data_IF_709061538965
#
_entry.id   IF_709061538965
#
_cell.length_a   1.000
_cell.length_b   1.000
_cell.length_c   1.000
_cell.angle_alpha   90.00
_cell.angle_beta   90.00
_cell.angle_gamma   90.00
#
_symmetry.space_group_name_H-M   'P 1'
#
loop_
_entity.id
_entity.type
_entity.pdbx_description
1 polymer ?
#
# COMPACT_ATOMS: atom_id res chain seq x y z
N UNK A 1 70.60 -2.94 17.48
CA UNK A 1 69.34 -3.57 17.73
C UNK A 1 68.94 -3.45 16.53
N UNK A 2 68.90 -3.74 15.03
CA UNK A 2 67.90 -3.37 13.98
C UNK A 2 67.38 -4.36 13.44
N UNK A 3 65.88 -3.91 13.46
CA UNK A 3 65.18 -5.15 12.90
C UNK A 3 65.23 -4.56 11.35
N UNK A 4 65.21 -5.65 10.71
CA UNK A 4 65.51 -5.29 9.21
C UNK A 4 64.63 -4.73 7.87
N UNK A 5 64.94 -3.83 7.81
CA UNK A 5 64.29 -2.99 6.36
C UNK A 5 63.48 -3.70 5.40
N UNK A 6 63.48 -4.78 5.48
CA UNK A 6 63.13 -5.69 4.34
C UNK A 6 61.41 -6.23 4.23
N UNK A 7 61.27 -6.38 5.59
CA UNK A 7 59.84 -6.86 5.86
C UNK A 7 58.71 -5.34 5.91
N UNK A 8 59.49 -4.23 5.83
CA UNK A 8 58.46 -3.43 5.64
C UNK A 8 58.45 -3.01 3.56
N UNK A 9 59.32 -3.49 3.68
CA UNK A 9 59.73 -3.29 1.83
C UNK A 9 58.69 -4.61 1.31
N UNK A 10 58.77 -5.54 1.82
CA UNK A 10 57.83 -6.52 1.41
C UNK A 10 56.45 -6.55 2.03
N UNK A 11 56.02 -6.17 2.74
CA UNK A 11 54.82 -4.88 3.25
C UNK A 11 53.87 -4.22 2.20
N UNK A 12 54.90 -3.36 1.86
CA UNK A 12 54.57 -2.40 0.48
C UNK A 12 54.12 -3.09 -0.73
N UNK A 13 55.33 -3.97 -0.95
CA UNK A 13 55.02 -4.50 -2.33
C UNK A 13 53.89 -5.49 -2.68
N UNK A 14 53.42 -6.06 -1.36
CA UNK A 14 52.26 -6.90 -1.05
C UNK A 14 51.22 -6.35 -1.59
N UNK A 15 50.81 -5.09 -0.91
CA UNK A 15 49.88 -4.11 -1.02
C UNK A 15 49.84 -3.75 -2.25
N UNK A 16 51.25 -3.16 -2.87
CA UNK A 16 50.90 -2.75 -4.17
C UNK A 16 50.51 -3.41 -5.52
N UNK A 17 50.70 -5.28 -4.94
CA UNK A 17 50.18 -6.31 -5.95
C UNK A 17 48.68 -6.65 -5.78
N UNK A 18 47.98 -5.94 -4.43
CA UNK A 18 46.77 -5.96 -4.05
C UNK A 18 45.83 -5.34 -4.61
N UNK A 19 46.60 -4.00 -5.48
CA UNK A 19 45.92 -2.37 -6.30
C UNK A 19 46.19 -2.63 -7.79
N UNK A 20 46.58 -4.21 -8.03
CA UNK A 20 46.82 -3.87 -9.54
C UNK A 20 45.64 -4.76 -10.44
N UNK A 21 44.72 -5.39 -9.74
CA UNK A 21 44.33 -5.95 -10.12
C UNK A 21 42.77 -6.00 -10.24
N UNK A 22 41.87 -4.40 -10.93
CA UNK A 22 40.78 -4.03 -10.82
C UNK A 22 41.03 -3.39 -12.14
N UNK A 23 41.03 -3.58 -13.02
CA UNK A 23 40.98 -3.60 -14.74
C UNK A 23 38.95 -4.09 -14.70
N UNK A 24 38.58 -3.01 -15.13
CA UNK A 24 37.25 -3.50 -16.19
C UNK A 24 36.18 -3.77 -14.87
N UNK A 25 35.58 -3.25 -13.72
CA UNK A 25 34.32 -3.42 -13.71
C UNK A 25 33.28 -2.82 -14.84
N UNK A 26 33.17 -3.59 -15.55
CA UNK A 26 32.03 -3.69 -16.74
C UNK A 26 30.40 -3.58 -15.98
N UNK A 27 29.87 -2.83 -15.69
CA UNK A 27 28.92 -2.38 -14.95
C UNK A 27 27.74 -3.08 -15.69
N UNK A 28 27.70 -4.49 -16.09
CA UNK A 28 26.74 -5.45 -17.16
C UNK A 28 25.31 -4.87 -16.44
N UNK A 29 24.71 -4.06 -16.25
CA UNK A 29 23.34 -3.91 -16.74
C UNK A 29 22.73 -5.34 -17.55
N UNK A 30 22.56 -5.88 -16.84
CA UNK A 30 21.79 -7.08 -16.94
C UNK A 30 19.93 -5.80 -17.27
N UNK A 31 19.82 -6.04 -18.46
CA UNK A 31 18.45 -5.28 -19.02
C UNK A 31 17.51 -6.49 -19.06
N UNK A 32 17.04 -7.01 -17.84
CA UNK A 32 16.19 -8.40 -17.74
C UNK A 32 15.19 -7.18 -18.03
N UNK A 33 14.25 -7.48 -19.08
CA UNK A 33 12.81 -6.91 -19.44
C UNK A 33 11.94 -7.77 -18.62
N UNK A 34 11.70 -6.74 -17.46
CA UNK A 34 10.47 -6.83 -16.42
C UNK A 34 9.46 -5.85 -16.97
N UNK A 35 9.08 -5.54 -17.67
CA UNK A 35 7.79 -4.75 -18.43
C UNK A 35 6.85 -5.73 -18.04
N UNK A 36 6.92 -6.56 -18.13
CA UNK A 36 5.65 -7.66 -18.05
C UNK A 36 5.29 -8.10 -16.18
N UNK A 37 6.60 -7.57 -15.49
CA UNK A 37 6.42 -7.82 -13.90
C UNK A 37 5.59 -6.54 -13.36
N UNK A 38 6.16 -5.35 -13.72
CA UNK A 38 5.52 -4.24 -13.27
C UNK A 38 5.57 -3.38 -14.20
N UNK A 39 4.65 -2.57 -14.10
CA UNK A 39 3.66 -1.46 -14.67
C UNK A 39 3.49 -0.07 -13.98
N UNK A 40 4.76 0.75 -14.15
CA UNK A 40 4.71 1.99 -13.93
C UNK A 40 3.69 2.86 -13.86
N UNK A 41 2.44 3.21 -14.96
CA UNK A 41 0.90 3.91 -14.95
C UNK A 41 0.53 3.11 -14.15
N UNK A 42 -0.19 1.79 -13.51
CA UNK A 42 -0.86 0.86 -12.83
C UNK A 42 -0.39 1.58 -11.53
N UNK A 43 0.99 1.67 -11.40
CA UNK A 43 1.22 1.66 -10.02
C UNK A 43 1.10 3.12 -9.34
N UNK A 44 1.38 4.46 -10.22
CA UNK A 44 0.66 5.94 -10.11
C UNK A 44 -0.77 5.13 -9.73
N UNK A 45 -2.04 4.70 -11.04
CA UNK A 45 -2.97 4.69 -10.30
C UNK A 45 -3.16 4.08 -9.15
N UNK A 46 -3.18 3.14 -9.06
CA UNK A 46 -2.98 2.79 -6.90
C UNK A 46 -2.28 3.07 -6.36
N UNK A 47 -1.41 4.33 -6.42
CA UNK A 47 -1.02 5.22 -5.41
C UNK A 47 -2.08 6.14 -5.19
N UNK A 48 -2.67 6.95 -6.48
CA UNK A 48 -3.79 8.05 -5.98
C UNK A 48 -5.17 7.25 -5.51
N UNK A 49 -5.07 6.38 -5.95
CA UNK A 49 -6.03 5.42 -4.71
C UNK A 49 -5.83 5.01 -3.35
N UNK A 50 -4.49 5.05 -3.13
CA UNK A 50 -3.87 4.93 -2.00
C UNK A 50 -4.23 6.16 -1.13
N UNK A 51 -3.96 7.40 -1.95
CA UNK A 51 -3.58 8.46 -1.40
C UNK A 51 -5.03 9.13 -1.10
N UNK A 52 -6.18 8.94 -2.03
CA UNK A 52 -7.47 9.53 -2.14
C UNK A 52 -8.43 8.75 -0.66
N UNK A 53 -7.54 7.32 0.00
CA UNK A 53 -8.78 7.42 1.14
C UNK A 53 -7.97 7.88 2.46
N UNK A 54 -7.35 8.87 2.15
CA UNK A 54 -6.83 9.80 3.07
C UNK A 54 -7.85 10.95 3.52
N UNK A 55 -8.90 11.03 2.34
CA UNK A 55 -9.39 12.42 2.11
C UNK A 55 -10.43 12.44 3.77
N UNK A 56 -10.56 13.36 4.40
CA UNK A 56 -11.54 13.77 5.77
C UNK A 56 -12.96 13.83 5.04
N UNK A 57 -13.12 14.46 4.23
CA UNK A 57 -14.62 15.30 3.83
C UNK A 57 -14.77 13.58 2.98
N UNK A 58 -15.81 12.50 3.87
CA UNK A 58 -16.97 11.43 3.60
C UNK A 58 -17.51 11.34 2.62
N UNK A 59 -18.11 12.97 2.25
CA UNK A 59 -18.82 12.68 1.27
C UNK A 59 -18.49 13.10 -0.05
N UNK A 60 -17.43 14.01 -0.32
CA UNK A 60 -16.66 13.83 -1.49
C UNK A 60 -15.70 12.81 -1.76
N UNK A 61 -15.51 12.20 -0.80
CA UNK A 61 -14.83 10.79 -1.12
C UNK A 61 -16.05 9.89 -1.41
N UNK A 62 -16.91 10.10 -1.25
CA UNK A 62 -17.97 8.72 -1.24
C UNK A 62 -18.71 8.88 -2.49
N UNK A 63 -18.68 10.36 -3.29
CA UNK A 63 -18.98 10.94 -4.35
C UNK A 63 -18.10 10.90 -5.66
N UNK A 64 -16.54 10.75 -5.12
CA UNK A 64 -15.75 11.00 -5.84
C UNK A 64 -15.42 11.99 -6.50
N UNK A 65 -15.61 13.29 -5.92
CA UNK A 65 -15.51 14.60 -6.18
C UNK A 65 -14.17 15.23 -5.46
N UNK A 66 -13.59 14.61 -4.79
CA UNK A 66 -12.42 15.23 -4.03
C UNK A 66 -11.46 15.49 -4.44
N UNK A 67 -10.61 16.29 -3.16
CA UNK A 67 -9.19 16.97 -4.42
C UNK A 67 -8.03 16.25 -5.02
N UNK A 68 -8.47 15.10 -4.78
CA UNK A 68 -7.65 13.53 -5.12
C UNK A 68 -8.16 12.86 -5.91
N UNK A 69 -9.86 13.10 -6.31
CA UNK A 69 -10.14 11.68 -6.36
C UNK A 69 -10.65 12.45 -8.44
N UNK A 70 -9.71 12.59 -9.04
CA UNK A 70 -9.15 13.02 -10.47
C UNK A 70 -8.39 12.67 -11.02
N UNK A 71 -8.04 12.97 -12.34
CA UNK A 71 -7.10 12.84 -13.26
C UNK A 71 -6.82 10.54 -13.73
N UNK A 72 -5.80 10.46 -13.06
CA UNK A 72 -5.73 8.79 -13.31
C UNK A 72 -6.98 8.00 -12.39
N UNK A 73 -7.59 8.45 -11.75
CA UNK A 73 -8.56 7.74 -11.17
C UNK A 73 -10.21 8.43 -11.50
N UNK A 74 -10.24 9.28 -12.45
CA UNK A 74 -11.76 9.63 -13.10
C UNK A 74 -12.44 8.76 -13.40
N UNK A 75 -13.71 8.63 -12.88
CA UNK A 75 -15.03 7.70 -13.26
C UNK A 75 -14.71 6.97 -12.04
N UNK A 76 -14.09 6.85 -11.24
CA UNK A 76 -14.25 5.23 -10.14
C UNK A 76 -15.53 5.53 -9.43
N UNK A 77 -16.05 4.23 -9.64
CA UNK A 77 -17.30 4.17 -8.77
C UNK A 77 -17.46 3.95 -8.15
N UNK A 78 -17.82 4.33 -6.52
CA UNK A 78 -17.55 4.72 -5.12
C UNK A 78 -18.74 3.10 -5.35
N UNK A 79 -18.58 1.93 -4.24
CA UNK A 79 -19.94 0.93 -3.90
C UNK A 79 -19.56 1.17 -2.79
N UNK A 80 -18.56 0.83 -1.53
CA UNK A 80 -19.12 0.86 -0.59
C UNK A 80 -17.85 1.73 0.29
N UNK A 81 -17.60 2.40 1.60
CA UNK A 81 -17.06 3.40 1.92
C UNK A 81 -17.22 3.17 3.67
N UNK A 82 -15.50 2.81 4.59
CA UNK A 82 -15.96 2.09 6.02
C UNK A 82 -15.05 2.94 6.07
N UNK A 83 -15.71 3.51 7.55
CA UNK A 83 -14.89 4.03 8.80
C UNK A 83 -15.48 3.33 9.58
N UNK A 84 -14.28 2.83 10.59
CA UNK A 84 -14.34 2.59 11.68
C UNK A 84 -13.75 3.17 13.15
N UNK A 85 -14.58 3.92 13.53
CA UNK A 85 -14.18 5.15 14.52
C UNK A 85 -13.55 4.69 15.92
N UNK A 86 -14.09 3.64 16.06
CA UNK A 86 -13.12 2.74 17.36
C UNK A 86 -11.48 2.74 17.12
N UNK A 87 -11.42 2.15 15.99
CA UNK A 87 -10.05 2.31 15.77
C UNK A 87 -9.23 3.07 14.66
N UNK A 88 -9.94 3.78 14.18
CA UNK A 88 -9.68 5.06 13.31
C UNK A 88 -8.99 4.83 12.41
N UNK A 89 -9.93 3.10 11.25
CA UNK A 89 -9.55 2.54 10.40
C UNK A 89 -10.50 3.02 9.31
N UNK A 90 -9.93 3.40 8.05
CA UNK A 90 -10.67 3.73 6.83
C UNK A 90 -10.78 2.68 5.69
N UNK A 91 -11.53 2.16 4.98
CA UNK A 91 -11.55 1.79 3.76
C UNK A 91 -12.34 1.73 2.65
N UNK A 92 -12.20 1.83 1.35
CA UNK A 92 -13.16 1.38 0.50
C UNK A 92 -13.43 0.86 -0.32
N UNK A 93 -14.44 0.25 -0.91
CA UNK A 93 -14.44 -0.68 -2.01
C UNK A 93 -15.54 0.09 -3.60
N UNK A 94 -14.61 0.00 -4.57
CA UNK A 94 -15.48 0.56 -5.82
C UNK A 94 -15.09 0.27 -6.99
N UNK A 95 -15.15 0.79 -8.18
CA UNK A 95 -14.93 -0.19 -9.55
C UNK A 95 -14.51 0.66 -10.67
N UNK A 96 -13.33 0.32 -11.00
CA UNK A 96 -12.23 1.46 -11.63
C UNK A 96 -12.72 0.45 -13.22
N UNK A 97 -13.73 1.48 -13.70
CA UNK A 97 -14.30 0.74 -15.50
C UNK A 97 -13.08 0.85 -16.71
N UNK A 98 -12.05 1.50 -16.39
CA UNK A 98 -11.24 2.25 -17.29
C UNK A 98 -9.81 0.77 -16.80
N UNK A 99 -9.95 0.51 -15.80
CA UNK A 99 -9.23 -0.94 -15.63
C UNK A 99 -9.92 -2.08 -15.63
N UNK A 100 -11.38 -1.86 -15.69
CA UNK A 100 -12.21 -3.25 -15.40
C UNK A 100 -12.00 -4.02 -14.10
N UNK A 101 -11.99 -3.35 -13.11
CA UNK A 101 -11.05 -3.62 -11.83
C UNK A 101 -11.58 -3.31 -10.82
N UNK A 102 -12.08 -4.31 -9.92
CA UNK A 102 -12.44 -3.83 -8.51
C UNK A 102 -11.22 -3.45 -7.17
N UNK A 103 -11.22 -2.23 -6.96
CA UNK A 103 -10.17 -1.37 -6.36
C UNK A 103 -10.81 -1.51 -4.63
N UNK A 104 -9.70 -1.82 -4.18
CA UNK A 104 -9.77 -1.54 -2.44
C UNK A 104 -8.92 -1.30 -2.08
N UNK A 105 -8.92 0.50 -1.00
CA UNK A 105 -7.81 0.84 -0.72
C UNK A 105 -8.35 1.10 0.83
N UNK A 106 -7.01 0.59 1.67
CA UNK A 106 -6.92 1.23 2.61
C UNK A 106 -6.01 1.76 3.61
N UNK A 107 -6.68 3.32 4.37
CA UNK A 107 -5.91 4.27 4.94
C UNK A 107 -5.01 4.16 5.79
N UNK A 108 -3.71 3.98 5.94
CA UNK A 108 -2.95 4.23 6.87
C UNK A 108 -3.05 5.00 8.39
N UNK A 109 -1.87 5.27 9.08
CA UNK A 109 -2.23 5.72 10.00
C UNK A 109 -1.86 7.19 10.04
N UNK A 110 -2.23 8.22 10.61
CA UNK A 110 -2.92 9.80 10.58
C UNK A 110 -1.09 10.21 10.95
N UNK A 111 -0.47 11.52 10.00
CA UNK A 111 0.80 12.11 10.23
C UNK A 111 1.39 12.55 12.20
N UNK A 112 0.00 12.93 12.76
CA UNK A 112 0.41 12.85 14.05
C UNK A 112 0.40 11.75 15.20
N UNK A 113 0.17 10.44 14.71
CA UNK A 113 0.43 9.53 14.89
C UNK A 113 1.58 8.24 14.21
N UNK A 114 1.86 8.82 13.05
CA UNK A 114 2.89 8.11 12.71
C UNK A 114 4.14 7.69 13.23
N UNK A 115 5.00 8.45 14.34
CA UNK A 115 5.94 8.68 15.00
C UNK A 115 5.98 7.80 15.74
N UNK A 116 4.89 7.56 17.15
CA UNK A 116 4.18 6.93 17.90
C UNK A 116 4.17 5.60 17.78
N UNK A 117 3.13 5.29 16.43
CA UNK A 117 3.37 4.03 15.62
C UNK A 117 4.12 3.15 14.91
N UNK A 118 5.25 3.99 14.45
CA UNK A 118 6.81 3.59 14.22
C UNK A 118 7.37 3.46 15.77
N UNK A 119 7.14 3.97 16.58
CA UNK A 119 7.77 3.61 18.14
C UNK A 119 7.01 1.98 18.40
N UNK A 120 5.68 1.61 18.00
CA UNK A 120 5.08 0.35 18.59
C UNK A 120 6.03 -0.31 17.98
N UNK A 121 5.70 -0.14 16.25
CA UNK A 121 6.94 -0.93 15.75
C UNK A 121 8.17 -1.41 15.55
N UNK A 122 8.62 -0.42 16.33
CA UNK A 122 9.84 -0.94 16.90
C UNK A 122 10.17 -1.60 18.16
N UNK A 123 9.30 -1.51 19.22
CA UNK A 123 9.26 -1.91 20.52
C UNK A 123 8.55 -2.90 21.05
N UNK A 124 7.71 -2.95 20.16
CA UNK A 124 6.19 -3.89 20.65
C UNK A 124 6.37 -4.87 19.18
N UNK A 125 7.07 -5.68 19.18
CA UNK A 125 6.66 -7.12 18.37
C UNK A 125 5.58 -8.42 18.98
N UNK A 126 4.74 -7.70 18.55
CA UNK A 126 3.77 -8.82 19.35
C UNK A 126 3.14 -10.02 18.47
N UNK A 127 3.85 -10.86 17.94
CA UNK A 127 3.35 -11.78 17.15
C UNK A 127 2.24 -12.58 17.73
N UNK A 128 1.38 -13.43 16.47
CA UNK A 128 0.32 -13.88 16.28
C UNK A 128 0.48 -15.21 15.66
N UNK A 129 0.54 -16.05 15.91
CA UNK A 129 0.46 -17.63 15.16
C UNK A 129 -0.74 -17.26 14.24
N UNK A 130 -0.22 -17.34 12.86
CA UNK A 130 -1.33 -17.48 11.33
C UNK A 130 -2.00 -18.75 11.56
N UNK A 131 -3.30 -18.54 11.31
CA UNK A 131 -4.35 -19.73 11.57
C UNK A 131 -3.99 -20.69 10.79
N UNK A 132 -3.91 -21.86 11.21
CA UNK A 132 -3.52 -23.36 10.26
C UNK A 132 -2.38 -23.03 9.15
N UNK A 133 -1.75 -22.78 9.60
CA UNK A 133 -0.44 -22.40 8.73
C UNK A 133 0.94 -22.66 9.60
N UNK A 134 1.52 -23.70 9.73
CA UNK A 134 2.80 -23.99 10.71
C UNK A 134 4.04 -23.24 10.32
N UNK A 135 4.07 -22.45 11.71
CA UNK A 135 5.32 -21.97 12.31
C UNK A 135 5.22 -20.16 11.59
N UNK A 136 3.81 -20.18 10.72
CA UNK A 136 3.64 -18.45 10.13
C UNK A 136 3.25 -17.64 11.35
N UNK A 137 4.10 -17.02 11.60
CA UNK A 137 3.76 -15.75 12.51
C UNK A 137 3.34 -14.21 11.61
N UNK A 138 2.77 -13.21 12.55
CA UNK A 138 2.12 -12.25 11.73
C UNK A 138 1.91 -11.50 12.80
N UNK A 139 2.19 -9.93 12.63
CA UNK A 139 2.07 -8.84 13.64
C UNK A 139 0.67 -8.78 14.12
N UNK A 140 0.37 -8.82 15.01
CA UNK A 140 -0.95 -8.73 15.89
C UNK A 140 -1.50 -7.54 15.76
N UNK A 141 -1.01 -6.89 15.95
CA UNK A 141 -1.91 -5.39 15.36
C UNK A 141 -2.36 -5.24 13.95
N UNK A 142 -1.50 -5.65 12.92
CA UNK A 142 -2.35 -5.63 11.65
C UNK A 142 -3.09 -6.58 11.35
N UNK A 143 -3.04 -8.13 12.09
CA UNK A 143 -3.98 -8.79 11.78
C UNK A 143 -4.99 -8.65 12.43
N UNK A 144 -5.37 -8.03 13.83
CA UNK A 144 -6.31 -7.20 14.46
C UNK A 144 -6.82 -6.50 13.52
N UNK A 145 -6.62 -5.31 13.20
CA UNK A 145 -6.57 -4.06 12.36
C UNK A 145 -7.79 -4.89 11.37
N UNK A 146 -7.38 -5.66 10.31
CA UNK A 146 -7.96 -6.04 9.65
C UNK A 146 -9.12 -7.28 10.16
N UNK A 147 -8.94 -8.16 10.87
CA UNK A 147 -9.49 -9.08 10.95
C UNK A 147 -10.42 -9.52 11.84
N UNK A 148 -10.23 -8.47 12.96
CA UNK A 148 -11.11 -8.58 14.25
C UNK A 148 -12.16 -7.04 14.34
N UNK A 149 -12.37 -6.80 13.21
CA UNK A 149 -12.49 -4.99 13.29
C UNK A 149 -13.94 -5.40 12.04
N UNK A 150 -15.20 -3.94 12.00
CA UNK A 150 -15.68 -4.27 11.24
C UNK A 150 -15.50 -3.97 9.44
N UNK A 151 -13.99 -3.69 9.19
CA UNK A 151 -13.33 -3.35 8.26
C UNK A 151 -13.73 -5.07 7.08
N UNK A 152 -13.20 -5.99 7.53
CA UNK A 152 -13.37 -7.35 7.05
C UNK A 152 -14.53 -7.87 6.74
N UNK A 153 -15.86 -8.01 7.13
CA UNK A 153 -17.17 -8.54 6.74
C UNK A 153 -17.78 -7.37 5.93
N UNK A 154 -17.37 -6.02 6.26
CA UNK A 154 -18.09 -4.92 4.79
C UNK A 154 -17.44 -5.02 3.63
N UNK A 155 -15.72 -5.21 3.74
CA UNK A 155 -14.56 -5.35 2.16
C UNK A 155 -15.31 -6.50 1.56
N UNK A 156 -15.64 -7.61 2.23
CA UNK A 156 -16.36 -9.18 1.85
C UNK A 156 -16.88 -9.20 1.44
N UNK A 157 -18.38 -8.15 2.05
CA UNK A 157 -19.46 -8.72 1.62
C UNK A 157 -19.71 -7.20 0.39
N UNK A 158 -18.55 -6.56 0.45
CA UNK A 158 -18.72 -5.87 -0.62
C UNK A 158 -18.00 -5.99 -2.14
N UNK A 159 -17.36 -6.61 -1.75
CA UNK A 159 -16.56 -7.46 -3.63
C UNK A 159 -17.70 -8.65 -3.54
N UNK A 160 -18.03 -9.53 -2.81
CA UNK A 160 -18.66 -10.51 -3.29
C UNK A 160 -20.43 -9.72 -4.17
N UNK A 161 -20.97 -8.75 -3.38
CA UNK A 161 -21.56 -7.92 -4.24
C UNK A 161 -21.21 -7.04 -5.57
N UNK A 162 -20.08 -6.11 -5.26
CA UNK A 162 -19.29 -6.19 -6.50
C UNK A 162 -19.61 -6.78 -7.89
N UNK A 163 -19.11 -7.69 -7.52
CA UNK A 163 -18.66 -9.54 -8.57
C UNK A 163 -19.86 -10.11 -9.12
N UNK A 164 -21.19 -9.68 -8.18
CA UNK A 164 -22.48 -9.91 -8.78
C UNK A 164 -22.74 -9.23 -9.88
N UNK A 165 -22.57 -7.62 -10.05
CA UNK A 165 -22.91 -6.96 -10.86
C UNK A 165 -22.06 -6.89 -11.91
N UNK A 166 -20.42 -7.13 -11.64
CA UNK A 166 -19.71 -6.92 -12.47
C UNK A 166 -19.26 -7.88 -12.88
N UNK A 167 -19.23 -9.02 -12.65
CA UNK A 167 -18.87 -10.39 -13.13
C UNK A 167 -17.54 -10.50 -12.61
N UNK A 168 -16.64 -11.12 -13.16
CA UNK A 168 -15.06 -11.59 -12.51
C UNK A 168 -14.38 -10.49 -13.18
N UNK A 169 -14.49 -9.73 -12.84
CA UNK A 169 -13.70 -8.63 -12.99
C UNK A 169 -12.08 -8.71 -11.47
N UNK A 170 -10.71 -8.87 -12.16
CA UNK A 170 -9.93 -8.62 -11.37
C UNK A 170 -9.70 -7.76 -9.88
N UNK A 171 -9.20 -8.33 -8.54
CA UNK A 171 -9.59 -7.55 -7.46
C UNK A 171 -8.33 -6.96 -7.08
N UNK A 172 -7.85 -5.88 -7.39
CA UNK A 172 -6.97 -5.14 -7.18
C UNK A 172 -6.83 -4.36 -5.19
N UNK A 173 -5.67 -5.03 -4.44
CA UNK A 173 -5.84 -4.40 -3.50
C UNK A 173 -4.25 -3.49 -3.21
N UNK A 174 -5.43 -1.94 -2.59
CA UNK A 174 -3.79 -1.04 -1.92
C UNK A 174 -3.99 -0.32 -1.15
N UNK A 175 -2.68 -0.44 -0.64
CA UNK A 175 -3.06 0.81 0.59
C UNK A 175 -1.31 1.25 1.20
N UNK A 176 -1.27 2.58 1.55
CA UNK A 176 -0.22 2.73 2.16
C UNK A 176 -0.24 2.38 3.69
N UNK A 177 1.36 2.54 4.23
CA UNK A 177 2.32 2.47 5.47
C UNK A 177 1.36 0.81 6.16
N UNK A 178 0.55 1.73 7.57
CA UNK A 178 -0.08 0.25 8.10
C UNK A 178 -1.58 -0.04 7.77
N UNK A 179 -1.95 0.86 6.01
CA UNK A 179 -2.92 0.23 5.22
C UNK A 179 -2.17 -0.88 3.83
N UNK A 180 -1.15 -0.52 4.04
CA UNK A 180 -0.57 -1.40 2.98
C UNK A 180 -0.21 -2.79 3.51
N UNK A 181 -0.36 -2.59 4.75
CA UNK A 181 -0.46 -4.02 5.72
C UNK A 181 -2.01 -4.60 5.55
N UNK A 182 -2.72 -3.97 5.88
CA UNK A 182 -4.36 -4.41 6.17
C UNK A 182 -4.53 -4.83 4.08
N UNK A 183 -4.10 -4.08 3.50
CA UNK A 183 -4.43 -4.60 2.03
C UNK A 183 -3.49 -5.94 1.85
N UNK A 184 -2.64 -6.09 2.63
CA UNK A 184 -1.93 -7.48 2.44
C UNK A 184 -2.66 -8.60 3.05
N UNK A 185 -3.13 -8.42 4.16
CA UNK A 185 -4.17 -9.12 4.38
C UNK A 185 -5.63 -9.13 4.35
N UNK A 186 -6.40 -8.48 3.27
CA UNK A 186 -6.93 -8.57 2.42
C UNK A 186 -7.17 -9.30 1.29
N UNK A 187 -5.85 -8.82 0.56
CA UNK A 187 -5.73 -10.31 -0.31
C UNK A 187 -5.59 -11.74 -0.58
N UNK A 188 -5.08 -11.93 1.16
CA UNK A 188 -4.69 -12.95 1.00
C UNK A 188 -6.15 -13.75 1.79
N UNK A 189 -6.63 -12.91 2.49
CA UNK A 189 -7.92 -12.87 2.85
C UNK A 189 -8.73 -13.77 1.57
N UNK A 190 -9.06 -12.71 0.65
CA UNK A 190 -9.97 -13.35 -0.69
C UNK A 190 -9.41 -13.99 -1.15
N UNK A 191 -8.00 -14.43 -1.49
CA UNK A 191 -7.45 -15.54 -2.08
C UNK A 191 -8.11 -16.93 -1.77
N UNK A 192 -7.38 -17.10 -0.39
CA UNK A 192 -7.70 -18.28 0.14
C UNK A 192 -8.85 -18.42 0.92
N UNK A 193 -9.75 -17.42 1.68
CA UNK A 193 -10.75 -18.24 2.44
C UNK A 193 -12.27 -17.26 1.66
N UNK A 194 -11.97 -17.49 0.35
CA UNK A 194 -13.00 -16.53 -0.43
C UNK A 194 -12.83 -16.88 -2.00
N UNK A 195 -12.02 -17.94 -2.66
CA UNK A 195 -11.69 -18.65 -3.37
C UNK A 195 -11.58 -17.60 -4.69
N UNK A 196 -11.07 -16.25 -4.30
CA UNK A 196 -11.00 -15.18 -5.37
C UNK A 196 -9.55 -15.47 -5.98
N UNK A 197 -9.13 -16.02 -7.14
CA UNK A 197 -8.38 -16.15 -7.70
C UNK A 197 -7.38 -15.51 -8.49
N UNK A 198 -8.04 -14.11 -9.03
CA UNK A 198 -7.29 -13.11 -9.65
C UNK A 198 -7.00 -11.88 -8.88
N UNK A 199 -6.62 -11.96 -7.57
CA UNK A 199 -6.24 -10.92 -6.75
C UNK A 199 -4.93 -10.01 -7.03
N UNK A 200 -4.63 -8.92 -7.08
CA UNK A 200 -3.58 -7.96 -6.63
C UNK A 200 -3.44 -7.21 -5.65
N UNK A 201 -1.92 -7.13 -5.32
CA UNK A 201 -1.69 -6.45 -4.66
C UNK A 201 -0.66 -5.48 -4.82
N UNK A 202 -0.56 -4.22 -4.61
CA UNK A 202 0.13 -3.01 -4.59
C UNK A 202 0.05 -2.67 -3.74
N UNK A 203 1.52 -2.03 -2.63
CA UNK A 203 1.29 -1.30 -1.49
C UNK A 203 2.72 -0.54 -1.83
N UNK A 204 2.40 0.62 -0.68
CA UNK A 204 3.28 2.04 -1.13
C UNK A 204 3.74 2.13 0.87
N UNK A 205 5.25 1.62 1.06
CA UNK A 205 5.80 1.52 2.40
C UNK A 205 5.06 1.22 3.36
N UNK A 206 4.47 -0.54 2.58
CA UNK A 206 4.04 -1.21 3.98
C UNK A 206 5.65 -1.43 4.74
N UNK A 207 5.18 -1.85 5.76
CA UNK A 207 5.85 -2.85 6.70
C UNK A 207 5.58 -3.98 6.94
N UNK A 208 6.74 -4.82 7.11
CA UNK A 208 6.85 -6.14 7.22
C UNK A 208 5.24 -6.49 8.35
N UNK A 209 5.06 -7.70 7.57
CA UNK A 209 3.66 -8.21 8.27
C UNK A 209 3.70 -9.51 8.85
N UNK A 210 4.45 -10.08 9.09
CA UNK A 210 4.72 -11.83 9.64
C UNK A 210 6.10 -12.16 8.91
N UNK A 211 6.50 -13.42 9.62
CA UNK A 211 7.67 -13.98 9.02
C UNK A 211 8.25 -14.63 7.98
N UNK A 212 9.10 -15.41 8.11
CA UNK A 212 9.52 -15.70 6.49
C UNK A 212 8.55 -17.06 6.23
N UNK A 213 8.17 -18.09 7.35
CA UNK A 213 6.75 -18.90 6.78
C UNK A 213 5.46 -18.35 6.32
N UNK A 214 5.13 -16.77 6.94
CA UNK A 214 3.89 -16.47 6.41
C UNK A 214 4.53 -15.66 5.05
N UNK A 215 5.54 -14.96 4.89
CA UNK A 215 5.85 -14.42 3.43
C UNK A 215 5.72 -15.46 2.60
N UNK A 216 6.41 -16.84 2.85
CA UNK A 216 6.20 -18.05 1.80
C UNK A 216 5.43 -18.36 1.09
N UNK A 217 3.85 -18.37 2.25
CA UNK A 217 2.67 -18.92 2.25
C UNK A 217 2.08 -17.66 1.65
N UNK A 218 2.44 -16.30 2.03
CA UNK A 218 1.61 -15.24 1.15
C UNK A 218 1.81 -15.53 -0.75
N UNK A 219 3.00 -15.70 -0.74
CA UNK A 219 3.71 -15.66 -2.30
C UNK A 219 2.90 -16.94 -2.80
N UNK A 220 2.38 -18.11 -2.31
CA UNK A 220 1.84 -18.66 -2.94
C UNK A 220 0.32 -18.65 -3.26
N UNK A 221 -0.13 -17.73 -2.62
CA UNK A 221 -1.32 -17.34 -2.90
C UNK A 221 -2.15 -15.68 -3.57
N UNK A 222 -1.00 -15.22 -3.44
CA UNK A 222 -1.41 -13.98 -3.87
C UNK A 222 0.09 -13.14 -4.79
N UNK A 223 0.36 -14.11 -5.77
CA UNK A 223 1.70 -14.30 -6.95
C UNK A 223 1.79 -12.79 -7.51
N UNK A 224 0.48 -12.08 -7.77
CA UNK A 224 0.54 -11.09 -8.29
C UNK A 224 0.93 -9.66 -7.42
N UNK A 225 1.78 -9.83 -6.70
CA UNK A 225 2.46 -8.50 -5.37
C UNK A 225 3.59 -7.86 -5.46
N UNK A 226 3.12 -6.48 -5.34
CA UNK A 226 4.09 -5.39 -5.74
C UNK A 226 4.07 -4.27 -4.27
N UNK A 227 5.17 -4.30 -4.01
CA UNK A 227 5.58 -3.64 -2.51
C UNK A 227 6.66 -2.37 -3.39
N UNK A 228 5.64 -0.70 -3.57
CA UNK A 228 6.57 0.14 -3.61
C UNK A 228 7.32 1.23 -2.75
N UNK A 229 8.71 0.76 -2.45
CA UNK A 229 9.30 1.73 -1.35
C UNK A 229 10.24 2.78 -1.71
N UNK A 230 10.20 4.15 -0.64
CA UNK A 230 10.22 5.24 -1.72
C UNK A 230 11.95 5.44 -0.69
N UNK A 231 13.05 6.11 -1.23
CA UNK A 231 14.31 6.15 -0.90
C UNK A 231 14.52 5.84 0.09
N UNK A 232 14.64 6.97 1.49
CA UNK A 232 15.36 6.33 3.23
C UNK A 232 13.79 5.70 3.58
N UNK A 233 12.60 5.84 2.82
CA UNK A 233 11.75 5.43 4.15
C UNK A 233 11.54 4.39 5.47
N UNK A 234 11.62 4.61 6.67
CA UNK A 234 11.69 4.20 7.58
C UNK A 234 10.48 2.64 7.91
N UNK A 235 9.43 3.13 7.38
CA UNK A 235 8.39 2.35 7.37
C UNK A 235 8.20 0.86 7.03
N UNK A 236 9.11 0.76 5.77
CA UNK A 236 9.62 -0.71 5.02
C UNK A 236 10.78 -1.07 5.70
N UNK A 237 10.76 -0.97 6.96
CA UNK A 237 12.24 -1.30 7.58
C UNK A 237 11.47 -1.51 9.17
N UNK A 238 10.17 -1.80 8.81
CA UNK A 238 9.79 -1.98 10.39
C UNK A 238 9.23 -3.51 10.08
N UNK A 239 8.46 -4.48 11.31
CA UNK A 239 9.70 -4.15 12.25
C UNK A 239 10.70 -4.67 12.40
N UNK A 240 12.23 -4.12 12.71
CA UNK A 240 13.78 -4.27 12.21
C UNK A 240 14.16 -5.60 11.69
N UNK A 241 14.92 -5.99 11.04
CA UNK A 241 15.47 -6.66 10.70
C UNK A 241 16.70 -7.11 11.10
N UNK A 242 16.71 -8.73 12.27
CA UNK A 242 18.40 -9.07 12.67
C UNK A 242 18.60 -10.06 11.83
N UNK A 243 20.22 -8.95 11.53
CA UNK A 243 21.26 -9.78 10.71
C UNK A 243 21.82 -10.51 11.20
N UNK A 244 21.72 -10.46 12.84
CA UNK A 244 22.58 -11.98 13.00
C UNK A 244 21.47 -13.07 13.77
N UNK A 245 20.28 -12.66 13.62
CA UNK A 245 18.84 -13.42 13.85
C UNK A 245 18.19 -13.75 12.32
N UNK A 246 18.38 -14.01 11.18
CA UNK A 246 17.10 -13.69 10.17
C UNK A 246 16.53 -14.57 10.26
N UNK A 247 16.42 -15.80 11.01
CA UNK A 247 15.38 -16.77 11.31
C UNK A 247 14.24 -15.92 12.25
N UNK A 248 14.70 -15.10 12.91
CA UNK A 248 13.62 -14.44 13.88
C UNK A 248 13.25 -13.21 13.45
N UNK A 249 13.45 -12.88 12.46
CA UNK A 249 13.28 -11.70 11.32
C UNK A 249 11.61 -11.78 10.78
N UNK A 250 10.88 -10.75 10.50
CA UNK A 250 9.88 -10.76 10.06
C UNK A 250 10.35 -10.40 8.34
N UNK A 251 9.69 -10.62 7.46
CA UNK A 251 9.83 -11.02 6.32
C UNK A 251 8.95 -10.46 5.58
N UNK A 252 9.44 -9.54 4.77
CA UNK A 252 8.88 -9.01 3.69
C UNK A 252 8.50 -10.54 2.36
N UNK A 253 7.30 -10.27 1.89
CA UNK A 253 7.12 -10.97 0.90
C UNK A 253 7.87 -10.44 -0.76
N UNK A 254 7.60 -11.23 -1.59
CA UNK A 254 8.41 -10.66 -3.30
C UNK A 254 6.99 -9.66 -3.49
N UNK A 255 7.28 -8.61 -4.20
CA UNK A 255 8.14 -7.91 -5.03
C UNK A 255 8.51 -6.77 -4.82
N UNK A 256 9.50 -6.47 -4.19
CA UNK A 256 9.73 -5.05 -4.18
C UNK A 256 10.14 -4.29 -5.36
N UNK A 257 9.60 -3.27 -5.62
CA UNK A 257 10.40 -1.78 -6.45
C UNK A 257 10.59 -0.63 -5.55
N UNK A 258 11.61 -0.09 -5.43
CA UNK A 258 12.37 0.55 -4.98
C UNK A 258 12.17 2.25 -5.87
N UNK A 259 11.74 2.88 -5.70
CA UNK A 259 12.06 4.36 -5.70
C UNK A 259 12.92 5.30 -5.31
N UNK A 260 14.11 5.52 -6.08
CA UNK A 260 15.03 6.47 -5.20
C UNK A 260 15.67 7.18 -6.61
N UNK A 261 16.54 8.13 -5.47
CA UNK A 261 17.26 9.47 -6.65
C UNK A 261 18.74 8.77 -6.74
N UNK A 262 19.22 8.89 -8.18
CA UNK A 262 20.50 9.10 -8.46
C UNK A 262 21.04 10.26 -8.77
N UNK A 263 22.53 10.44 -8.57
CA UNK A 263 22.92 11.29 -8.57
C UNK A 263 23.98 10.73 -10.00
N UNK A 264 24.09 11.56 -11.17
CA UNK A 264 24.98 11.59 -12.11
C UNK A 264 25.44 13.22 -12.44
N UNK A 265 26.82 13.56 -12.09
CA UNK A 265 26.90 14.68 -12.39
C UNK A 265 26.10 16.02 -11.00
N UNK A 266 25.56 16.88 -11.47
CA UNK A 266 24.98 18.00 -11.25
C UNK A 266 23.30 17.40 -11.49
N UNK A 267 22.70 16.24 -11.99
CA UNK A 267 21.67 15.69 -12.91
C UNK A 267 21.20 14.88 -11.51
N UNK A 268 20.65 14.48 -10.57
CA UNK A 268 19.32 13.89 -10.13
C UNK A 268 18.45 13.52 -10.61
N UNK A 269 18.33 11.88 -10.67
CA UNK A 269 17.02 11.53 -11.68
C UNK A 269 16.19 10.33 -10.25
N UNK A 270 14.99 10.11 -10.04
CA UNK A 270 14.23 9.48 -9.50
C UNK A 270 14.42 8.08 -10.79
N UNK A 271 14.66 6.59 -9.99
CA UNK A 271 14.19 5.60 -10.57
C UNK A 271 13.92 4.59 -9.99
N UNK A 272 13.29 3.73 -10.84
CA UNK A 272 12.40 2.86 -10.27
C UNK A 272 13.30 1.29 -10.74
N UNK A 273 13.64 0.80 -9.43
CA UNK A 273 14.23 -0.41 -9.01
C UNK A 273 13.32 -1.06 -8.96
N UNK A 274 13.68 -2.65 -9.39
CA UNK A 274 13.14 -3.80 -9.27
C UNK A 274 13.81 -5.19 -8.79
N UNK A 275 13.64 -5.23 -7.49
CA UNK A 275 14.23 -5.96 -6.60
C UNK A 275 14.69 -7.59 -7.31
N UNK A 276 15.24 -8.22 -6.56
CA UNK A 276 15.43 -10.01 -6.90
C UNK A 276 14.08 -10.60 -6.44
N UNK A 277 13.91 -10.18 -5.72
CA UNK A 277 12.11 -10.88 -5.42
C UNK A 277 12.30 -11.91 -4.35
N UNK A 278 13.30 -11.51 -3.21
CA UNK A 278 13.38 -12.60 -2.14
C UNK A 278 12.39 -11.57 -1.30
N UNK A 279 11.89 -10.74 -1.29
CA UNK A 279 11.21 -10.00 -0.80
C UNK A 279 12.26 -8.90 0.20
N UNK A 280 13.58 -9.66 0.75
CA UNK A 280 14.77 -8.73 1.32
C UNK A 280 16.16 -9.01 0.37
N UNK A 281 15.55 -8.12 -0.79
CA UNK A 281 16.47 -7.92 -1.20
C UNK A 281 17.90 -6.61 -0.60
N UNK A 282 19.33 -7.12 -0.58
CA UNK A 282 19.98 -6.13 -0.17
C UNK A 282 20.36 -5.08 -0.55
N UNK A 283 20.57 -5.20 -2.29
CA UNK A 283 20.77 -4.35 -3.20
C UNK A 283 19.63 -3.31 -3.36
N UNK A 284 18.20 -3.26 -2.76
CA UNK A 284 17.60 -2.51 -2.99
C UNK A 284 17.38 -1.43 -1.41
N UNK A 285 15.93 -0.94 -1.22
CA UNK A 285 15.70 -0.24 -0.09
C UNK A 285 16.50 -0.73 1.51
N UNK A 286 16.58 -2.32 1.50
CA UNK A 286 17.65 -2.65 2.39
C UNK A 286 19.40 -2.51 2.94
N UNK A 287 20.06 -1.51 1.34
CA UNK A 287 20.83 -0.99 1.34
C UNK A 287 20.77 0.05 2.30
N UNK A 288 19.98 0.95 2.99
CA UNK A 288 20.09 2.36 3.25
C UNK A 288 19.63 2.07 4.01
N UNK A 289 19.86 3.18 5.49
CA UNK A 289 19.10 3.30 6.99
C UNK A 289 18.01 3.06 7.34
N UNK A 290 17.01 3.57 6.02
CA UNK A 290 15.34 3.78 6.42
C UNK A 290 15.64 4.39 7.95
N UNK A 291 15.67 5.76 7.88
CA UNK A 291 15.28 6.27 8.85
C UNK A 291 14.33 7.97 8.46
N UNK A 292 14.36 8.06 7.64
CA UNK A 292 13.35 8.97 6.91
C UNK A 292 11.95 8.85 6.70
N UNK A 293 11.15 9.54 7.55
CA UNK A 293 9.64 9.70 7.37
C UNK A 293 8.92 10.63 6.69
N UNK A 294 10.31 11.87 6.26
CA UNK A 294 9.70 13.12 5.45
C UNK A 294 9.60 11.62 3.46
N UNK A 295 10.35 10.58 3.48
CA UNK A 295 10.50 9.58 2.59
C UNK A 295 9.06 8.98 2.36
N UNK A 296 8.47 8.61 3.83
CA UNK A 296 7.30 7.84 3.78
C UNK A 296 5.85 8.63 3.48
N UNK A 297 6.11 9.70 3.30
CA UNK A 297 4.71 10.60 2.97
C UNK A 297 4.67 10.79 1.70
N UNK A 298 5.48 10.32 0.58
CA UNK A 298 5.40 10.63 -0.73
C UNK A 298 5.28 9.66 -1.55
N UNK A 299 5.31 9.09 -2.39
CA UNK A 299 4.86 7.97 -2.93
C UNK A 299 4.71 8.64 -4.57
N UNK A 300 5.85 7.83 -5.89
CA UNK A 300 5.38 8.64 -6.86
C UNK A 300 4.96 9.86 -7.15
N UNK A 301 5.89 10.56 -6.62
CA UNK A 301 5.29 11.99 -6.76
C UNK A 301 4.20 12.61 -6.05
N UNK A 302 3.15 11.71 -5.30
CA UNK A 302 1.85 11.32 -4.79
C UNK A 302 1.51 11.60 -3.32
N UNK A 303 1.16 12.71 -2.79
CA UNK A 303 1.08 13.12 -1.51
C UNK A 303 0.09 11.73 -0.47
N UNK A 304 1.00 11.35 0.50
CA UNK A 304 0.16 10.09 0.72
C UNK A 304 -0.47 10.22 2.90
N UNK A 305 -0.69 11.21 2.59
CA UNK A 305 -0.78 12.61 3.77
C UNK A 305 -2.58 12.86 4.05
N UNK A 306 -3.05 12.39 5.65
CA UNK A 306 -4.36 13.58 5.63
C UNK A 306 -4.31 15.07 4.91
N UNK A 307 -5.66 15.42 4.73
CA UNK A 307 -5.80 16.84 3.64
C UNK A 307 -5.98 17.39 4.74
N UNK A 308 -6.12 17.39 6.47
CA UNK A 308 -6.73 18.32 7.10
C UNK A 308 -5.74 17.87 8.40
N UNK A 309 -5.23 18.56 9.02
CA UNK A 309 -4.60 18.43 10.60
C UNK A 309 -5.41 18.41 11.18
N UNK A 310 -5.74 17.33 12.21
CA UNK A 310 -6.31 16.50 13.38
C UNK A 310 -6.41 15.10 13.55
N UNK A 311 -6.77 14.64 14.65
CA UNK A 311 -7.26 13.20 14.50
C UNK A 311 -8.46 12.80 14.31
N UNK A 312 -8.59 11.80 13.51
CA UNK A 312 -9.65 11.23 12.77
C UNK A 312 -11.17 11.70 13.06
N UNK A 313 -10.58 12.86 12.51
CA UNK A 313 -11.92 14.06 12.08
C UNK A 313 -12.35 13.61 10.87
N UNK A 314 -13.90 13.10 10.73
CA UNK A 314 -14.44 13.18 9.81
C UNK A 314 -15.71 14.13 9.83
N UNK A 315 -15.75 14.36 8.55
CA UNK A 315 -16.48 15.33 8.09
C UNK A 315 -17.64 14.72 6.81
N UNK A 316 -18.65 14.82 7.49
CA UNK A 316 -19.92 14.56 6.43
C UNK A 316 -21.27 15.42 6.86
N UNK A 317 -21.63 15.34 5.36
CA UNK A 317 -23.08 16.01 5.05
C UNK A 317 -23.94 14.80 5.33
N UNK A 318 -24.40 14.31 7.16
CA UNK A 318 -25.80 13.79 7.30
C UNK A 318 -26.94 13.79 6.50
N UNK A 319 -26.39 15.12 5.82
CA UNK A 319 -28.37 14.90 5.16
C UNK A 319 -28.30 14.78 3.82
N UNK A 320 -27.20 14.40 3.21
CA UNK A 320 -26.94 14.26 1.59
C UNK A 320 -26.54 12.55 1.59
N UNK A 321 -26.32 11.85 2.48
CA UNK A 321 -25.91 10.49 2.36
C UNK A 321 -26.65 9.62 3.13
N UNK A 322 -27.15 8.26 2.71
CA UNK A 322 -27.59 7.23 2.91
C UNK A 322 -26.49 6.20 3.83
N UNK A 323 -26.61 6.35 5.15
CA UNK A 323 -25.25 5.72 5.61
C UNK A 323 -25.82 4.74 6.77
N UNK A 324 -25.10 3.98 7.25
CA UNK A 324 -25.48 2.42 8.65
C UNK A 324 -24.65 3.18 9.26
N UNK A 325 -24.82 3.13 11.05
CA UNK A 325 -24.17 3.20 11.76
C UNK A 325 -24.39 2.35 12.55
N UNK A 326 -23.43 1.80 13.23
CA UNK A 326 -23.35 0.60 14.26
C UNK A 326 -23.43 1.26 15.38
N UNK A 327 -23.25 0.53 17.18
CA UNK A 327 -23.53 0.48 17.96
C UNK A 327 -21.84 1.50 18.52
N UNK A 328 -21.08 0.93 17.70
CA UNK A 328 -19.85 1.59 17.80
C UNK A 328 -19.46 2.79 17.30
N UNK A 329 -20.30 3.33 17.37
CA UNK A 329 -20.28 4.25 15.85
C UNK A 329 -19.35 4.17 14.63
N UNK A 330 -19.33 3.25 14.16
CA UNK A 330 -18.60 2.95 12.77
C UNK A 330 -19.66 3.06 11.81
N UNK A 331 -18.85 3.48 10.79
CA UNK A 331 -20.06 4.27 9.56
C UNK A 331 -19.53 3.81 8.14
N UNK A 332 -20.49 3.49 7.92
CA UNK A 332 -20.55 2.30 6.26
C UNK A 332 -21.56 2.93 5.89
N UNK A 333 -20.67 3.36 4.35
CA UNK A 333 -21.71 4.02 3.34
C UNK A 333 -21.78 3.36 1.84
N UNK A 334 -23.21 2.97 1.80
CA UNK A 334 -23.20 1.87 0.53
C UNK A 334 -23.93 2.48 -0.55
N UNK A 335 -23.21 2.63 -2.28
CA UNK A 335 -24.03 2.48 -3.12
C UNK A 335 -24.82 1.63 -3.32
N UNK A 336 -26.53 1.38 -3.26
CA UNK A 336 -27.16 0.34 -4.13
C UNK A 336 -27.05 0.11 -5.46
N UNK A 337 -26.46 -0.44 -6.40
CA UNK A 337 -26.01 -0.19 -8.02
C UNK A 337 -27.52 -0.85 -8.63
N UNK A 338 -28.50 -1.35 -7.98
CA UNK A 338 -29.85 -1.75 -8.58
C UNK A 338 -30.87 -0.37 -8.59
N UNK A 339 -30.52 0.59 -7.44
CA UNK A 339 -31.01 1.76 -7.22
C UNK A 339 -30.60 2.70 -8.68
N UNK A 340 -31.50 2.88 -9.67
CA UNK A 340 -31.00 4.09 -10.37
C UNK A 340 -30.91 5.48 -9.51
N UNK A 341 -29.97 5.93 -9.60
CA UNK A 341 -29.42 7.50 -9.77
C UNK A 341 -30.45 8.23 -9.59
N UNK A 342 -31.37 8.62 -8.53
CA UNK A 342 -32.46 9.76 -8.24
C UNK A 342 -31.37 10.96 -8.75
N UNK A 343 -31.08 11.07 -9.56
CA UNK A 343 -30.50 12.65 -10.48
C UNK A 343 -30.57 12.44 -11.72
N UNK A 344 -31.73 12.61 -12.00
CA UNK A 344 -32.34 12.12 -13.52
C UNK A 344 -33.95 12.39 -13.71
N UNK A 345 -34.75 13.19 -12.75
CA UNK A 345 -35.78 13.52 -13.15
C UNK A 345 -36.16 14.79 -12.33
N UNK A 346 -35.68 15.84 -12.24
CA UNK A 346 -36.25 17.03 -11.97
C UNK A 346 -35.38 17.98 -13.10
N UNK A 347 -35.75 18.60 -13.63
CA UNK A 347 -36.06 20.00 -14.50
C UNK A 347 -35.85 19.39 -16.11
N UNK A 348 -37.14 19.03 -16.53
CA UNK A 348 -37.79 19.39 -17.77
C UNK A 348 -39.43 18.70 -17.67
N UNK A 349 -40.12 19.27 -16.38
CA UNK A 349 -41.69 19.09 -16.97
C UNK A 349 -42.11 20.76 -16.04
N UNK A 350 -41.49 21.44 -16.03
CA UNK A 350 -42.10 22.80 -15.55
C UNK A 350 -41.76 23.86 -16.67
N UNK A 351 -42.22 23.74 -18.06
CA UNK A 351 -42.46 24.30 -19.29
C UNK A 351 -43.65 24.64 -20.13
N UNK A 352 -44.45 23.64 -19.62
CA UNK A 352 -45.96 23.96 -20.72
C UNK A 352 -47.57 23.39 -19.65
N UNK A 353 -47.27 24.65 -18.43
CA UNK A 353 -48.47 24.75 -18.38
C UNK A 353 -48.96 25.82 -17.80
N UNK A 354 -48.39 27.04 -18.46
CA UNK A 354 -49.11 28.27 -18.38
C UNK A 354 -49.29 29.30 -19.50
N UNK A 355 -50.49 28.88 -21.03
CA UNK A 355 -51.10 29.36 -21.93
C UNK A 355 -52.20 29.22 -22.39
N UNK A 356 -53.37 29.09 -21.41
CA UNK A 356 -54.51 28.85 -22.34
C UNK A 356 -55.36 29.62 -21.15
N UNK A 357 -55.90 30.94 -21.35
CA UNK A 357 -57.04 31.51 -20.03
C UNK A 357 -56.37 33.29 -21.19
N UNK A 358 -57.21 33.38 -22.49
CA UNK A 358 -57.68 34.65 -22.76
C UNK A 358 -58.80 34.41 -24.35
#
# INVERSE_FOLDING_TARGET
MDRPRWLKLVFLISLLMLCHGRTNLAFKFKHQDYSHIYNQTLAKILAEYASAVYMTDLTELFTWTCSRCNDLTKGFEMIELIVDVQYCLQAFVGVAHDLNAIIIAFRGTQENSIQNWIEDLLWKQLDLNYPNISDAMVHRGFYFAYHNTTVRPVVVNAVKRTRKLYGKFPVMVTGHSMGGAMASFCALDLAVNFGIHNVQLMTFGQPRVGNAAFASYFTEHVPKTIRVTNGNDIVPHLPPYYSLFPQKTYHHFPREVWTHNIGIGTLVYMIEQICDGSGEDPSCSRSVSGDSITDHKKYLGIDMQADTWGSCRIVMDYSALQYQMDLAGNIVLSKDPVSPSIIQSITQEDNTRSNVQN
#
